data_IF_527758718772
#
_entry.id   IF_527758718772
#
_cell.length_a   1.000
_cell.length_b   1.000
_cell.length_c   1.000
_cell.angle_alpha   90.00
_cell.angle_beta   90.00
_cell.angle_gamma   90.00
#
_symmetry.space_group_name_H-M   'P 1'
#
loop_
_entity.id
_entity.type
_entity.pdbx_description
1 polymer ?
#
# COMPACT_ATOMS: atom_id res chain seq x y z
N UNK A 1 -12.39 19.85 4.35
CA UNK A 1 -11.12 20.06 4.99
C UNK A 1 -9.37 18.84 4.15
N UNK A 2 -9.82 17.88 4.74
CA UNK A 2 -8.73 16.89 3.79
C UNK A 2 -8.62 17.25 2.69
N UNK A 3 -9.55 17.23 1.62
CA UNK A 3 -9.19 17.17 -0.26
C UNK A 3 -8.12 18.85 -0.09
N UNK A 4 -8.85 19.74 0.76
CA UNK A 4 -8.58 20.93 0.24
C UNK A 4 -6.75 21.01 0.71
N UNK A 5 -6.54 19.99 1.91
CA UNK A 5 -5.01 19.57 2.56
C UNK A 5 -4.18 18.96 1.27
N UNK A 6 -5.09 18.09 0.60
CA UNK A 6 -4.23 17.07 -0.44
C UNK A 6 -4.24 18.16 -1.60
N UNK A 7 -4.78 18.79 -1.44
CA UNK A 7 -4.69 20.00 -2.99
C UNK A 7 -3.42 20.93 -2.93
N UNK A 8 -3.11 21.14 -1.74
CA UNK A 8 -1.75 22.11 -1.31
C UNK A 8 -0.61 21.57 -1.25
N UNK A 9 -1.30 20.02 -0.74
CA UNK A 9 0.41 18.86 -0.84
C UNK A 9 0.74 18.44 -2.18
N UNK A 10 -0.23 17.96 -3.14
CA UNK A 10 0.04 17.91 -4.31
C UNK A 10 0.62 19.05 -5.08
N UNK A 11 0.05 20.19 -5.04
CA UNK A 11 0.73 21.33 -5.52
C UNK A 11 2.33 21.56 -4.95
N UNK A 12 2.77 21.44 -3.30
CA UNK A 12 3.85 21.62 -3.22
C UNK A 12 4.75 20.75 -3.47
N UNK A 13 4.27 19.45 -3.60
CA UNK A 13 5.55 18.46 -3.72
C UNK A 13 5.03 17.50 -5.19
N UNK A 14 4.50 18.14 -6.12
CA UNK A 14 4.39 17.77 -7.79
C UNK A 14 3.74 16.35 -7.22
N UNK A 15 3.06 15.86 -6.35
CA UNK A 15 2.03 14.78 -6.43
C UNK A 15 0.61 14.86 -7.01
N UNK A 16 0.48 13.37 -8.07
CA UNK A 16 -0.60 13.56 -8.75
C UNK A 16 -0.82 11.97 -8.08
N UNK A 17 -2.48 12.88 -7.71
CA UNK A 17 -3.74 12.01 -7.19
C UNK A 17 -4.46 11.07 -8.07
N UNK A 18 -4.48 9.70 -8.18
CA UNK A 18 -5.18 9.18 -9.35
C UNK A 18 -6.54 8.86 -8.89
N UNK A 19 -6.38 7.89 -7.43
CA UNK A 19 -7.67 8.16 -6.57
C UNK A 19 -7.13 8.17 -5.14
N UNK A 20 -8.66 8.33 -4.22
CA UNK A 20 -8.92 8.26 -2.83
C UNK A 20 -9.82 7.71 -2.94
N UNK A 21 -9.89 7.27 -0.98
CA UNK A 21 -11.04 6.98 -0.67
C UNK A 21 -10.80 7.36 1.08
N UNK A 22 -11.75 8.05 1.30
CA UNK A 22 -11.49 8.33 2.92
C UNK A 22 -12.64 7.45 3.70
N UNK A 23 -12.12 6.23 4.81
CA UNK A 23 -13.08 5.94 5.48
C UNK A 23 -13.10 6.63 6.77
N UNK A 24 -14.04 5.99 7.85
CA UNK A 24 -14.10 6.47 8.92
C UNK A 24 -13.23 6.33 9.78
N UNK A 25 -12.19 5.79 9.56
CA UNK A 25 -11.32 5.37 10.77
C UNK A 25 -9.65 5.57 10.03
N UNK A 26 -9.70 5.39 8.49
CA UNK A 26 -7.74 5.83 7.72
C UNK A 26 -8.95 6.63 6.60
N UNK A 27 -7.97 6.43 5.61
CA UNK A 27 -7.82 6.66 4.32
C UNK A 27 -6.74 6.41 3.40
N UNK A 28 -7.52 5.57 2.27
CA UNK A 28 -6.10 5.29 0.67
C UNK A 28 -6.34 6.41 -0.18
N UNK A 29 -5.17 6.89 -0.38
CA UNK A 29 -4.67 7.20 -1.89
C UNK A 29 -3.40 6.38 -2.81
N UNK A 30 -4.32 6.50 -4.10
CA UNK A 30 -3.04 6.56 -4.94
C UNK A 30 -2.50 7.36 -5.60
N UNK A 31 -1.07 7.77 -5.12
CA UNK A 31 -0.57 8.63 -5.76
C UNK A 31 0.55 8.38 -6.32
N UNK A 32 1.38 9.58 -7.31
CA UNK A 32 2.32 9.06 -8.58
C UNK A 32 3.40 10.60 -7.87
N UNK A 33 4.58 10.08 -7.18
CA UNK A 33 5.50 10.96 -6.88
C UNK A 33 6.54 11.36 -7.66
N UNK A 34 6.31 12.01 -9.04
CA UNK A 34 7.72 11.92 -9.63
C UNK A 34 9.16 12.72 -9.17
N UNK A 35 8.85 13.04 -8.13
CA UNK A 35 10.26 14.01 -7.51
C UNK A 35 10.50 12.82 -6.20
N UNK A 36 9.81 11.53 -5.91
CA UNK A 36 10.22 10.75 -4.77
C UNK A 36 10.37 11.02 -3.72
N UNK A 37 9.55 11.74 -3.53
CA UNK A 37 9.50 12.66 -2.48
C UNK A 37 7.80 12.39 -1.26
N UNK A 38 7.61 10.98 -1.10
CA UNK A 38 6.36 10.72 -0.38
C UNK A 38 6.19 10.62 1.22
N UNK A 39 7.47 10.36 1.55
CA UNK A 39 7.43 10.89 3.29
C UNK A 39 7.46 12.09 3.15
N UNK A 40 7.91 12.99 2.72
CA UNK A 40 7.52 14.61 2.65
C UNK A 40 6.14 15.27 3.01
N UNK A 41 5.25 14.71 1.88
CA UNK A 41 4.36 14.91 1.25
C UNK A 41 3.42 14.57 2.89
N UNK A 42 3.54 12.84 2.67
CA UNK A 42 2.90 12.60 3.77
C UNK A 42 2.59 13.73 5.25
N UNK A 43 4.01 13.40 5.33
CA UNK A 43 4.58 14.20 7.14
C UNK A 43 3.90 15.58 6.74
N UNK A 44 3.58 16.62 6.10
CA UNK A 44 3.11 17.69 5.50
C UNK A 44 1.15 17.43 5.75
N UNK A 45 0.73 16.49 5.01
CA UNK A 45 -0.43 16.16 4.54
C UNK A 45 -1.51 15.85 6.08
N UNK A 46 -0.72 14.33 6.80
CA UNK A 46 -0.97 14.50 8.21
C UNK A 46 -0.95 15.36 8.88
N UNK A 47 0.05 15.80 9.21
CA UNK A 47 0.68 17.40 10.15
C UNK A 47 -0.44 18.01 9.83
N UNK A 48 -0.70 19.01 8.67
CA UNK A 48 -1.56 19.86 8.38
C UNK A 48 -3.12 19.53 9.01
N UNK A 49 -3.59 18.08 8.31
CA UNK A 49 -4.65 17.97 8.59
C UNK A 49 -4.92 17.71 10.53
N UNK A 50 -3.99 17.29 11.16
CA UNK A 50 -4.04 16.70 12.32
C UNK A 50 -4.46 18.43 13.29
N UNK A 51 -3.48 19.27 12.65
CA UNK A 51 -3.88 20.27 13.30
C UNK A 51 -5.01 21.00 12.89
N UNK A 52 -5.38 21.11 11.92
CA UNK A 52 -6.59 21.57 11.39
C UNK A 52 -8.06 21.20 12.14
N UNK A 53 -7.84 19.61 12.42
CA UNK A 53 -8.86 18.78 12.65
C UNK A 53 -9.29 18.96 14.23
N UNK A 54 -8.33 19.46 15.29
CA UNK A 54 -7.87 19.23 16.31
C UNK A 54 -8.29 20.89 16.88
N UNK A 55 -7.74 21.71 15.98
CA UNK A 55 -8.41 23.30 16.30
C UNK A 55 -9.91 23.46 16.09
N UNK A 56 -10.92 22.74 14.87
CA UNK A 56 -12.11 22.81 14.19
C UNK A 56 -12.62 21.90 15.60
N UNK A 57 -12.31 20.89 16.28
CA UNK A 57 -12.85 19.75 17.14
C UNK A 57 -12.38 20.21 18.41
N UNK A 58 -12.39 21.10 18.99
CA UNK A 58 -11.33 21.39 20.68
C UNK A 58 -10.46 20.24 20.99
N UNK A 59 -9.52 19.25 20.34
CA UNK A 59 -9.05 18.24 20.66
C UNK A 59 -7.43 18.77 20.75
N UNK A 60 -7.12 17.75 21.07
CA UNK A 60 -5.37 17.63 21.70
C UNK A 60 -4.96 16.69 21.02
N UNK A 61 -3.69 16.37 20.89
CA UNK A 61 -2.92 15.34 20.61
C UNK A 61 -2.87 14.24 19.13
N UNK A 62 -2.86 13.35 19.07
CA UNK A 62 -2.86 12.80 17.48
C UNK A 62 -4.04 12.20 17.08
N UNK A 63 -4.21 12.24 16.11
CA UNK A 63 -4.98 11.88 15.43
C UNK A 63 -5.15 10.77 14.37
N UNK A 64 -4.07 10.30 14.01
CA UNK A 64 -3.50 9.02 12.83
C UNK A 64 -2.88 8.27 13.93
N UNK A 65 -2.68 6.96 13.80
CA UNK A 65 -2.30 6.13 14.52
C UNK A 65 -1.33 5.74 13.85
N UNK A 66 -0.03 6.05 14.26
CA UNK A 66 1.51 5.00 13.82
C UNK A 66 1.65 5.97 12.23
N UNK A 67 2.80 5.51 11.63
CA UNK A 67 3.21 6.04 10.20
C UNK A 67 1.94 5.27 9.36
N UNK A 68 2.27 6.18 7.93
CA UNK A 68 1.53 5.60 6.53
C UNK A 68 2.11 3.97 5.93
N UNK A 69 1.36 3.38 5.44
CA UNK A 69 1.74 2.43 4.77
C UNK A 69 1.99 2.39 3.33
N UNK A 70 2.98 2.51 2.81
CA UNK A 70 3.56 2.95 1.35
C UNK A 70 3.29 1.42 0.42
N UNK A 71 2.80 1.28 -0.59
CA UNK A 71 3.00 -0.04 -1.29
C UNK A 71 3.34 0.75 -3.01
N UNK A 72 4.61 0.07 -3.00
CA UNK A 72 4.76 0.73 -4.81
C UNK A 72 4.09 -0.24 -5.52
N UNK A 73 3.58 0.50 -6.45
CA UNK A 73 2.93 -0.10 -7.45
C UNK A 73 3.57 0.27 -9.06
N UNK A 74 4.14 -1.23 -9.84
CA UNK A 74 4.30 -0.99 -11.22
C UNK A 74 3.18 -0.39 -11.81
N UNK A 75 3.06 0.36 -12.60
CA UNK A 75 1.81 1.02 -13.23
C UNK A 75 1.11 0.51 -14.66
N UNK A 76 2.02 0.15 -15.23
CA UNK A 76 1.91 -0.98 -16.24
C UNK A 76 0.98 -2.13 -16.10
N UNK A 77 0.78 -2.82 -14.78
CA UNK A 77 0.51 -3.98 -14.41
C UNK A 77 -0.67 -3.88 -14.10
N UNK A 78 -0.98 -3.17 -12.53
CA UNK A 78 -1.55 -2.91 -11.54
C UNK A 78 -2.40 -1.92 -11.31
N UNK A 79 -1.86 -0.69 -11.84
CA UNK A 79 -2.40 0.67 -11.90
C UNK A 79 -4.15 0.75 -11.89
N UNK A 80 -4.46 0.36 -12.78
CA UNK A 80 -6.49 0.02 -12.46
C UNK A 80 -7.09 -0.62 -11.68
N UNK A 81 -6.37 -1.65 -11.42
CA UNK A 81 -6.52 -2.72 -10.01
C UNK A 81 -6.65 -1.83 -9.09
N UNK A 82 -5.60 -0.82 -8.93
CA UNK A 82 -5.29 -0.66 -7.61
C UNK A 82 -6.06 0.55 -7.33
N UNK A 83 -6.67 1.42 -8.09
CA UNK A 83 -7.43 2.32 -8.65
C UNK A 83 -8.65 1.93 -7.81
N UNK A 84 -9.35 1.09 -8.82
CA UNK A 84 -10.12 -0.22 -8.60
C UNK A 84 -10.09 -0.01 -6.54
N UNK A 85 -9.14 -1.21 -6.63
CA UNK A 85 -9.65 -1.45 -4.65
C UNK A 85 -9.93 -0.23 -4.17
N UNK A 86 -9.22 0.85 -3.98
CA UNK A 86 -9.12 2.03 -3.55
C UNK A 86 -11.01 2.25 -3.08
N UNK A 87 -11.24 3.10 -4.34
CA UNK A 87 -12.81 3.09 -4.78
C UNK A 87 -13.90 1.99 -4.01
N UNK A 88 -13.56 0.81 -4.22
CA UNK A 88 -14.44 -0.35 -3.67
C UNK A 88 -13.97 -0.40 -2.70
N UNK A 89 -13.24 0.01 -1.48
CA UNK A 89 -13.00 0.01 -0.01
C UNK A 89 -14.06 -0.25 1.24
N UNK A 90 -15.60 0.66 1.04
CA UNK A 90 -16.20 1.29 1.09
C UNK A 90 -17.56 0.12 1.51
N UNK A 91 -17.54 -0.51 -0.08
CA UNK A 91 -18.03 -1.75 -0.25
C UNK A 91 -17.84 -3.02 0.31
N UNK A 92 -16.39 -3.28 0.13
CA UNK A 92 -15.48 -4.33 0.86
C UNK A 92 -15.54 -4.38 1.96
N UNK A 93 -15.49 -3.18 2.97
CA UNK A 93 -16.49 -2.87 4.66
C UNK A 93 -17.48 -2.93 4.73
N UNK A 94 -18.27 -3.00 3.92
CA UNK A 94 -19.84 -3.45 4.06
C UNK A 94 -20.25 -2.45 4.42
N UNK A 95 -19.87 -0.92 4.40
CA UNK A 95 -20.32 0.46 4.57
C UNK A 95 -21.25 0.40 3.64
N UNK A 96 -21.27 0.63 2.25
CA UNK A 96 -22.57 0.80 1.80
C UNK A 96 -22.63 -0.68 0.45
N UNK A 97 -23.68 -0.47 0.15
CA UNK A 97 -23.83 -1.69 -0.93
C UNK A 97 -23.21 -0.99 -2.63
N UNK A 98 -23.17 0.04 -3.06
CA UNK A 98 -22.63 0.43 -4.43
C UNK A 98 -21.93 1.26 -3.59
N UNK A 99 -20.15 1.53 -4.74
CA UNK A 99 -19.61 2.65 -4.56
C UNK A 99 -20.04 3.72 -4.72
N UNK A 100 -21.14 3.83 -5.76
CA UNK A 100 -21.72 5.44 -5.85
C UNK A 100 -21.91 6.40 -4.09
N UNK A 101 -22.70 5.57 -3.02
CA UNK A 101 -23.56 6.11 -1.73
C UNK A 101 -22.13 6.28 -0.94
N UNK A 102 -21.23 6.36 -1.12
CA UNK A 102 -20.01 6.76 -0.39
C UNK A 102 -19.38 7.71 -1.00
N UNK A 103 -19.62 9.06 -0.68
CA UNK A 103 -18.85 10.54 -1.11
C UNK A 103 -18.16 10.89 -0.77
N UNK A 104 -17.19 10.20 -0.17
CA UNK A 104 -16.25 10.33 0.05
C UNK A 104 -14.65 9.66 -0.53
N UNK A 105 -15.56 9.13 -1.71
CA UNK A 105 -14.03 8.56 -2.65
C UNK A 105 -14.21 9.54 -3.53
N UNK A 106 -13.15 8.99 -4.63
CA UNK A 106 -12.96 9.41 -6.21
C UNK A 106 -13.69 9.10 -7.14
N UNK A 107 -14.78 7.71 -6.59
CA UNK A 107 -15.69 7.19 -7.57
C UNK A 107 -16.76 8.02 -8.27
N UNK A 108 -16.95 8.64 -7.55
CA UNK A 108 -18.11 9.65 -8.24
C UNK A 108 -17.52 10.77 -9.27
N UNK A 109 -16.53 11.26 -8.92
CA UNK A 109 -15.95 12.32 -9.66
C UNK A 109 -15.14 11.62 -11.16
N UNK A 110 -14.86 10.62 -10.75
CA UNK A 110 -14.04 9.51 -11.96
C UNK A 110 -14.96 9.25 -13.00
N UNK A 111 -16.27 8.53 -12.55
CA UNK A 111 -17.22 8.46 -12.94
C UNK A 111 -18.37 9.29 -13.53
N UNK A 112 -18.17 10.58 -13.52
CA UNK A 112 -18.98 11.51 -14.14
C UNK A 112 -19.90 11.92 -13.00
N UNK A 113 -20.41 11.46 -11.78
CA UNK A 113 -21.34 11.94 -11.08
C UNK A 113 -21.23 12.86 -10.01
N UNK A 114 -19.91 13.64 -10.22
CA UNK A 114 -19.80 14.66 -8.69
C UNK A 114 -18.42 15.50 -9.64
N UNK A 115 -18.57 16.55 -9.44
CA UNK A 115 -17.56 17.80 -9.30
C UNK A 115 -15.86 17.04 -9.23
N UNK A 116 -14.84 16.99 -10.31
CA UNK A 116 -13.66 16.38 -9.72
C UNK A 116 -13.25 17.55 -8.92
N UNK A 117 -12.48 17.14 -7.73
CA UNK A 117 -12.09 18.29 -6.88
C UNK A 117 -10.53 18.19 -7.04
N UNK A 118 -10.13 19.67 -7.24
CA UNK A 118 -8.68 19.76 -7.68
C UNK A 118 -7.10 19.25 -6.91
N UNK A 119 -7.70 18.36 -6.45
CA UNK A 119 -6.38 17.40 -5.78
C UNK A 119 -6.50 15.94 -6.56
N UNK A 120 -7.69 16.13 -7.50
CA UNK A 120 -7.49 14.89 -7.96
C UNK A 120 -7.59 14.39 -9.71
N UNK A 121 -6.49 13.64 -10.52
CA UNK A 121 -6.69 13.76 -11.60
C UNK A 121 -7.46 12.46 -11.97
N UNK A 122 -8.37 12.82 -13.37
CA UNK A 122 -9.14 11.43 -14.11
C UNK A 122 -9.00 11.14 -14.76
N UNK A 123 -8.19 12.06 -15.74
CA UNK A 123 -8.15 11.85 -17.19
C UNK A 123 -6.92 10.83 -17.46
N UNK A 124 -6.03 10.50 -16.56
CA UNK A 124 -5.61 9.38 -16.93
C UNK A 124 -5.87 7.84 -16.77
N UNK A 125 -6.88 7.55 -15.63
CA UNK A 125 -7.97 6.77 -15.54
C UNK A 125 -8.81 6.67 -16.71
N UNK A 126 -9.46 7.54 -17.13
CA UNK A 126 -10.38 7.54 -18.25
C UNK A 126 -9.81 7.27 -19.94
N UNK A 127 -8.52 7.95 -20.05
CA UNK A 127 -7.83 6.91 -21.22
C UNK A 127 -8.01 5.96 -21.29
N UNK A 128 -7.85 4.51 -20.43
CA UNK A 128 -8.31 3.20 -21.14
C UNK A 128 -9.10 2.73 -20.84
N UNK A 129 -10.18 3.74 -20.98
CA UNK A 129 -11.72 3.77 -21.05
C UNK A 129 -12.07 4.59 -22.36
N UNK A 130 -11.37 4.86 -23.00
CA UNK A 130 -11.58 5.46 -24.39
C UNK A 130 -11.30 7.11 -24.76
N UNK A 131 -10.90 7.65 -25.65
CA UNK A 131 -11.04 8.98 -26.02
C UNK A 131 -11.98 9.77 -25.59
N UNK A 132 -13.76 9.64 -25.54
CA UNK A 132 -14.99 10.37 -25.37
C UNK A 132 -15.09 10.01 -23.73
N UNK A 133 -14.83 11.44 -22.77
CA UNK A 133 -15.12 11.68 -21.79
C UNK A 133 -16.24 10.68 -21.56
N UNK A 134 -17.65 11.10 -21.81
CA UNK A 134 -18.81 10.46 -21.68
C UNK A 134 -18.90 9.08 -21.36
N UNK A 135 -18.63 8.38 -22.75
CA UNK A 135 -18.30 6.90 -22.70
C UNK A 135 -17.33 5.86 -22.00
N UNK A 136 -16.19 6.78 -21.99
CA UNK A 136 -14.84 6.59 -20.78
C UNK A 136 -15.80 6.12 -19.25
N UNK A 137 -16.40 7.25 -18.85
CA UNK A 137 -16.52 7.78 -17.45
C UNK A 137 -18.27 6.35 -17.58
N UNK A 138 -19.00 5.84 -18.41
CA UNK A 138 -19.45 4.61 -18.74
C UNK A 138 -18.80 3.48 -18.17
N UNK A 139 -17.90 3.39 -18.94
CA UNK A 139 -16.95 2.19 -18.56
C UNK A 139 -16.45 1.32 -17.23
N UNK A 140 -16.10 2.88 -16.73
CA UNK A 140 -15.41 3.14 -15.86
C UNK A 140 -16.31 2.51 -14.59
N UNK A 141 -17.36 3.09 -14.60
CA UNK A 141 -18.30 2.71 -14.02
C UNK A 141 -18.77 0.77 -13.49
N UNK A 142 -18.75 0.39 -15.06
CA UNK A 142 -18.80 -1.17 -15.29
C UNK A 142 -17.61 -1.66 -14.96
N UNK A 143 -16.35 -1.09 -15.28
CA UNK A 143 -14.93 -1.70 -14.99
C UNK A 143 -14.82 -2.10 -13.24
N UNK A 144 -15.31 -0.81 -12.70
CA UNK A 144 -15.62 -1.38 -11.30
C UNK A 144 -16.79 -1.72 -10.74
N UNK A 145 -17.62 -1.79 -11.05
CA UNK A 145 -19.26 -2.88 -10.33
C UNK A 145 -18.25 -4.41 -10.96
N UNK A 146 -17.06 -4.27 -12.02
CA UNK A 146 -17.41 -6.10 -12.14
C UNK A 146 -16.29 -6.27 -10.84
N UNK A 147 -15.78 -5.25 -10.19
CA UNK A 147 -14.79 -5.58 -8.99
C UNK A 147 -15.48 -5.77 -7.60
N UNK A 148 -16.55 -5.65 -7.72
CA UNK A 148 -17.53 -5.45 -6.44
C UNK A 148 -17.50 -7.32 -5.95
N UNK A 149 -17.87 -8.48 -7.45
CA UNK A 149 -17.55 -9.52 -7.16
C UNK A 149 -16.20 -10.71 -7.30
N UNK A 150 -15.70 -9.97 -7.41
CA UNK A 150 -13.93 -10.41 -7.83
C UNK A 150 -13.18 -10.51 -6.49
N UNK A 151 -12.07 -11.11 -6.68
CA UNK A 151 -11.49 -11.34 -5.41
C UNK A 151 -10.43 -10.60 -5.71
N UNK A 152 -9.73 -10.36 -4.01
CA UNK A 152 -8.88 -9.19 -3.69
C UNK A 152 -7.16 -9.27 -4.20
N UNK A 153 -7.02 -8.14 -5.35
CA UNK A 153 -5.49 -7.95 -5.65
C UNK A 153 -4.27 -8.49 -4.63
N UNK A 154 -5.14 -7.81 -3.03
CA UNK A 154 -3.99 -8.71 -1.95
C UNK A 154 -3.95 -9.85 -2.03
N UNK A 155 -4.51 -11.05 -2.24
CA UNK A 155 -4.07 -11.97 -2.02
C UNK A 155 -3.03 -12.63 -2.44
N UNK A 156 -2.24 -11.91 -3.25
CA UNK A 156 -1.44 -12.37 -4.10
C UNK A 156 -0.10 -11.65 -4.05
N UNK A 157 0.03 -10.21 -3.02
CA UNK A 157 1.23 -9.90 -2.75
C UNK A 157 2.57 -10.67 -1.87
N UNK A 158 3.24 -10.73 -3.41
CA UNK A 158 4.60 -10.71 -2.81
C UNK A 158 5.09 -10.12 -1.73
N UNK A 159 5.37 -10.27 -0.39
CA UNK A 159 6.59 -9.13 0.26
C UNK A 159 6.25 -8.57 1.03
N UNK A 160 4.60 -7.92 1.10
CA UNK A 160 3.88 -6.74 1.82
C UNK A 160 4.28 -5.28 1.21
N UNK A 161 4.96 -5.26 0.23
CA UNK A 161 5.46 -3.74 -0.16
C UNK A 161 5.50 -3.81 -1.41
N UNK A 162 5.44 -4.33 -2.81
CA UNK A 162 5.70 -4.29 -4.26
C UNK A 162 4.48 -5.08 -4.98
N UNK A 163 3.80 -4.45 -5.57
CA UNK A 163 2.75 -5.24 -6.53
C UNK A 163 3.31 -4.77 -7.81
N UNK A 164 4.17 -5.68 -8.71
CA UNK A 164 4.09 -5.82 -10.02
C UNK A 164 4.53 -7.46 -10.52
N UNK A 165 4.84 -7.52 -11.79
CA UNK A 165 5.18 -8.52 -12.36
C UNK A 165 6.60 -9.31 -11.72
N UNK A 166 7.23 -10.01 -12.16
CA UNK A 166 8.14 -10.94 -12.19
C UNK A 166 9.55 -10.20 -12.44
N UNK A 167 10.78 -9.93 -12.02
CA UNK A 167 11.59 -8.98 -12.10
C UNK A 167 11.40 -7.41 -11.84
N UNK A 168 10.39 -6.84 -11.56
CA UNK A 168 9.91 -5.67 -11.03
C UNK A 168 10.84 -5.47 -9.48
N UNK A 169 10.56 -6.23 -8.57
CA UNK A 169 11.37 -6.31 -7.63
C UNK A 169 13.05 -6.53 -7.40
N UNK A 170 13.61 -6.98 -8.74
CA UNK A 170 14.63 -6.77 -8.98
C UNK A 170 15.61 -6.00 -9.84
N UNK A 171 14.72 -5.82 -10.74
CA UNK A 171 15.16 -3.91 -11.10
C UNK A 171 14.67 -2.95 -10.13
N UNK A 172 14.09 -2.98 -9.10
CA UNK A 172 14.37 -2.19 -7.87
C UNK A 172 15.15 -2.12 -7.26
N UNK A 173 15.64 -3.16 -6.79
CA UNK A 173 17.34 -3.59 -5.89
C UNK A 173 18.32 -2.57 -6.59
N UNK A 174 18.27 -2.79 -7.58
CA UNK A 174 19.80 -1.83 -8.29
C UNK A 174 19.73 -0.26 -8.11
N UNK A 175 18.51 0.20 -7.67
CA UNK A 175 18.47 1.37 -7.79
C UNK A 175 17.93 2.21 -5.82
N UNK A 176 17.40 0.75 -5.09
CA UNK A 176 17.73 0.75 -3.58
C UNK A 176 19.11 0.39 -3.00
N UNK A 177 19.96 -0.09 -3.37
CA UNK A 177 21.00 -0.26 -3.22
C UNK A 177 22.10 0.54 -2.41
N UNK A 178 22.53 0.65 -1.18
CA UNK A 178 22.89 2.09 -0.70
C UNK A 178 22.03 2.58 0.66
N UNK A 179 21.09 2.22 0.65
CA UNK A 179 19.87 2.95 1.82
C UNK A 179 19.56 2.01 2.25
N UNK A 180 20.28 0.66 2.92
CA UNK A 180 19.71 -0.59 3.82
C UNK A 180 20.15 -0.44 5.30
N UNK A 181 20.92 1.16 5.61
CA UNK A 181 21.06 1.75 7.24
C UNK A 181 20.02 2.22 7.49
N UNK A 182 18.64 2.90 6.54
CA UNK A 182 17.81 4.08 6.58
C UNK A 182 17.11 3.66 7.87
N UNK A 183 17.62 3.93 9.29
CA UNK A 183 16.19 3.61 10.66
C UNK A 183 14.82 3.76 10.64
N UNK A 184 14.74 4.61 9.47
CA UNK A 184 13.21 5.13 8.82
C UNK A 184 12.31 4.53 8.41
N UNK A 185 12.48 3.57 7.33
CA UNK A 185 12.27 2.54 6.65
C UNK A 185 11.76 1.42 7.55
N UNK A 186 10.60 0.95 7.72
CA UNK A 186 10.31 -0.58 8.19
C UNK A 186 10.97 -1.46 7.58
N UNK A 187 11.73 -2.33 8.27
CA UNK A 187 12.82 -4.01 7.53
C UNK A 187 12.20 -4.39 6.65
N UNK A 188 10.87 -4.62 6.60
CA UNK A 188 9.98 -5.25 5.16
C UNK A 188 10.27 -4.53 4.22
N UNK A 189 10.60 -3.64 4.44
CA UNK A 189 10.55 -2.61 2.78
C UNK A 189 12.27 -1.76 3.11
N UNK A 190 12.85 -2.32 3.44
CA UNK A 190 14.20 -2.08 3.43
C UNK A 190 14.87 -2.96 2.68
N UNK A 191 14.44 -3.90 2.09
CA UNK A 191 14.74 -5.31 1.40
C UNK A 191 13.79 -5.24 0.50
N UNK A 192 13.82 -4.86 -0.63
CA UNK A 192 12.81 -4.86 -1.96
C UNK A 192 13.50 -5.93 -2.33
N UNK A 193 12.06 -6.91 -3.41
CA UNK A 193 12.33 -7.81 -3.81
C UNK A 193 13.30 -9.22 -3.25
N UNK A 194 13.08 -9.03 -1.84
CA UNK A 194 13.12 -10.64 -0.82
C UNK A 194 12.25 -11.67 -1.50
N UNK A 195 13.19 -12.46 -1.42
CA UNK A 195 12.22 -13.83 -1.94
C UNK A 195 11.04 -14.31 -0.90
N UNK A 196 10.21 -14.50 -1.30
CA UNK A 196 8.72 -14.71 -0.28
C UNK A 196 9.29 -16.25 0.74
N UNK A 197 8.51 -15.88 1.73
CA UNK A 197 8.25 -16.95 2.93
C UNK A 197 8.43 -18.53 2.11
N UNK A 198 7.34 -18.72 1.04
CA UNK A 198 7.12 -19.50 0.63
C UNK A 198 8.09 -20.51 -0.18
N UNK A 199 8.71 -19.46 -1.31
CA UNK A 199 10.19 -19.67 -1.87
C UNK A 199 10.93 -19.88 -1.15
N UNK A 200 11.63 -19.15 0.34
CA UNK A 200 12.52 -19.40 1.03
C UNK A 200 12.37 -20.98 1.91
N UNK A 201 11.40 -21.49 1.87
CA UNK A 201 11.06 -22.72 2.70
C UNK A 201 10.75 -24.08 1.28
N UNK A 202 9.86 -23.26 0.28
CA UNK A 202 10.01 -24.65 -0.98
C UNK A 202 11.22 -25.22 -1.05
N UNK A 203 12.37 -24.03 -1.01
CA UNK A 203 13.86 -25.11 -1.38
C UNK A 203 14.29 -25.81 0.09
N UNK A 204 13.81 -25.51 1.19
CA UNK A 204 13.98 -26.52 1.97
C UNK A 204 13.40 -27.62 1.81
N UNK A 205 14.82 -28.82 1.54
CA UNK A 205 14.77 -29.69 1.97
C UNK A 205 14.60 -30.48 3.30
N UNK A 206 13.74 -31.50 3.42
CA UNK A 206 13.07 -32.02 5.11
C UNK A 206 14.12 -31.98 6.02
N UNK A 207 14.28 -31.73 6.71
CA UNK A 207 15.39 -31.04 7.67
C UNK A 207 14.91 -29.95 8.94
N UNK A 208 14.92 -30.52 10.08
CA UNK A 208 14.62 -29.68 11.09
C UNK A 208 15.77 -28.32 11.36
N UNK A 209 17.26 -29.13 11.32
CA UNK A 209 18.27 -27.77 11.10
C UNK A 209 18.26 -27.32 10.05
N UNK A 210 18.09 -27.48 9.13
CA UNK A 210 18.06 -26.66 7.45
C UNK A 210 16.91 -25.67 7.81
N UNK A 211 15.68 -26.33 8.19
CA UNK A 211 14.58 -24.63 8.67
C UNK A 211 14.69 -24.02 10.17
N UNK A 212 15.58 -24.42 10.84
CA UNK A 212 15.71 -23.47 11.95
C UNK A 212 16.65 -22.32 11.53
N UNK A 213 17.70 -22.84 10.56
CA UNK A 213 18.35 -21.67 9.81
C UNK A 213 18.04 -20.57 8.62
N UNK A 214 16.97 -21.38 8.03
CA UNK A 214 16.11 -20.40 7.20
C UNK A 214 15.22 -19.84 8.12
N UNK A 215 14.73 -19.84 9.17
CA UNK A 215 13.79 -19.59 9.75
C UNK A 215 15.00 -17.94 10.65
N UNK A 216 16.31 -18.17 10.73
CA UNK A 216 17.01 -17.18 11.26
C UNK A 216 17.54 -16.20 10.25
N UNK A 217 17.39 -16.65 8.94
CA UNK A 217 17.87 -16.12 7.96
C UNK A 217 16.83 -15.29 7.08
N UNK A 218 15.30 -15.80 6.94
CA UNK A 218 14.34 -15.06 7.14
C UNK A 218 14.25 -13.90 7.40
N UNK A 219 14.50 -13.64 9.44
CA UNK A 219 14.63 -12.67 10.38
C UNK A 219 15.97 -11.76 10.24
N UNK A 220 16.37 -12.17 9.88
CA UNK A 220 17.85 -11.05 10.03
C UNK A 220 18.24 -11.06 8.60
N UNK A 221 18.43 -11.79 7.83
CA UNK A 221 19.04 -11.58 5.71
C UNK A 221 17.75 -10.67 5.02
N UNK A 222 17.02 -11.66 5.38
CA UNK A 222 15.10 -11.11 4.77
C UNK A 222 14.29 -10.34 5.37
N UNK A 223 14.23 -10.14 6.69
CA UNK A 223 14.05 -8.75 7.35
C UNK A 223 11.99 -9.14 7.53
N UNK A 224 12.25 -9.95 7.34
CA UNK A 224 10.77 -10.98 8.12
C UNK A 224 10.60 -10.50 9.10
N UNK A 225 9.56 -10.08 10.23
CA UNK A 225 9.18 -10.34 11.53
C UNK A 225 9.27 -11.42 11.99
N UNK A 226 9.45 -11.75 13.16
CA UNK A 226 8.86 -13.00 13.87
C UNK A 226 7.78 -13.54 13.52
N UNK A 227 6.80 -12.76 13.36
CA UNK A 227 5.35 -13.32 13.41
C UNK A 227 4.49 -13.40 11.79
N UNK A 228 5.19 -12.62 11.00
CA UNK A 228 5.20 -13.21 9.73
C UNK A 228 5.83 -14.79 9.58
N UNK A 229 7.09 -15.20 10.06
CA UNK A 229 7.20 -16.34 10.01
C UNK A 229 6.65 -17.08 10.48
N UNK A 230 6.67 -17.01 12.07
CA UNK A 230 5.20 -17.77 13.03
C UNK A 230 4.40 -18.65 12.11
N UNK A 231 3.17 -17.03 11.28
CA UNK A 231 2.51 -17.32 11.02
C UNK A 231 2.46 -18.18 9.67
N UNK A 232 3.51 -18.33 8.58
CA UNK A 232 3.49 -18.89 7.55
C UNK A 232 4.01 -20.41 8.04
N UNK A 233 5.14 -20.80 9.11
CA UNK A 233 5.13 -22.02 9.07
C UNK A 233 4.50 -22.53 10.03
N UNK A 234 2.86 -22.10 10.24
CA UNK A 234 2.11 -22.35 11.64
C UNK A 234 2.50 -22.78 12.92
N UNK A 235 3.41 -22.16 13.53
CA UNK A 235 4.35 -22.00 14.69
C UNK A 235 3.74 -21.02 15.64
N UNK A 236 3.84 -21.59 17.27
CA UNK A 236 3.80 -20.47 17.91
C UNK A 236 5.29 -19.12 17.86
N UNK A 237 4.86 -18.17 17.90
CA UNK A 237 5.86 -16.86 18.10
C UNK A 237 6.92 -16.88 18.68
N UNK A 238 6.45 -17.99 20.40
CA UNK A 238 7.89 -18.07 21.01
C UNK A 238 8.75 -18.67 20.74
N UNK A 239 8.22 -20.34 19.76
CA UNK A 239 9.25 -21.30 19.35
C UNK A 239 10.00 -20.14 18.19
N UNK A 240 9.76 -19.39 17.42
CA UNK A 240 10.52 -18.81 16.11
C UNK A 240 11.20 -18.05 17.38
N UNK A 241 10.79 -17.64 18.32
CA UNK A 241 11.73 -16.32 19.18
C UNK A 241 13.07 -17.04 19.63
N UNK A 242 13.09 -18.47 19.89
CA UNK A 242 13.57 -18.93 20.96
C UNK A 242 15.05 -19.55 19.90
N UNK A 243 14.37 -20.20 18.41
CA UNK A 243 15.10 -21.18 17.37
C UNK A 243 15.97 -19.63 17.06
N UNK A 244 15.32 -18.36 16.87
CA UNK A 244 16.69 -17.28 16.39
C UNK A 244 17.95 -17.30 17.63
N UNK A 245 17.10 -16.69 18.54
CA UNK A 245 17.83 -16.44 19.71
C UNK A 245 19.44 -18.20 19.65
N UNK A 246 19.02 -19.34 19.91
CA UNK A 246 19.81 -20.51 19.38
C UNK A 246 20.83 -20.02 18.32
N UNK A 247 20.25 -20.22 17.21
CA UNK A 247 21.35 -20.06 15.87
C UNK A 247 21.82 -18.97 16.27
N UNK A 248 21.40 -17.37 16.58
CA UNK A 248 22.78 -16.22 17.01
C UNK A 248 23.53 -16.53 17.65
N UNK A 249 23.31 -17.55 18.90
CA UNK A 249 24.13 -18.13 19.74
C UNK A 249 25.46 -19.08 19.24
N UNK A 250 25.05 -20.18 18.49
CA UNK A 250 25.54 -20.89 17.55
C UNK A 250 27.10 -20.07 16.60
N UNK A 251 26.48 -18.86 16.21
CA UNK A 251 26.98 -17.97 15.36
C UNK A 251 28.21 -17.15 15.69
N UNK A 252 28.22 -17.38 17.11
CA UNK A 252 29.42 -16.66 17.88
C UNK A 252 30.69 -17.46 18.52
#
# INVERSE_FOLDING_TARGET
>A
MFLNTLSRVNERFHWICHAYCLMGNHYHLVIETPDGNLSKGMRQLNGVYTQAYNRRHHRVGHLFQGRFKGILVQKESHYLEVCRYVVLNPVRAKAVKQPREWPWSSYRATGGLARVPRCLTVDEILSHFGQRRGPAQRKYREYVGEGIAGASIWENLAAQSLLGLEGFAEALRRHVTGKETIREIPKGQRLIGRASLKKLFDEAGKGKAKRDRLISQAVNQHGYSQMEVARHLKLHYSTVSRLIKSVNEEQR
#
